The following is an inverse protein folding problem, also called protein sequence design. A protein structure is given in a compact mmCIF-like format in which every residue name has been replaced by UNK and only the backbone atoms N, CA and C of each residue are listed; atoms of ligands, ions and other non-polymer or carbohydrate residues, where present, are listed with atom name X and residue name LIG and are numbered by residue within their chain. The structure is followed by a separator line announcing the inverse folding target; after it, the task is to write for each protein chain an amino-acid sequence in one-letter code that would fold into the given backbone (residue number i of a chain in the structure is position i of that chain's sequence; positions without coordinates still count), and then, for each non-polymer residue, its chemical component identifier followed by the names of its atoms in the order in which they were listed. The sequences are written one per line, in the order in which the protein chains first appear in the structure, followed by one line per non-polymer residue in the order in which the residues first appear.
data_IF_960306592447
#
_entry.id   IF_960306592447
#
_cell.length_a   1.000
_cell.length_b   1.000
_cell.length_c   1.000
_cell.angle_alpha   90.00
_cell.angle_beta   90.00
_cell.angle_gamma   90.00
#
_symmetry.space_group_name_H-M   'P 1'
#
loop_
_entity.id
_entity.type
_entity.pdbx_description
1 polymer ?
#
# COMPACT_ATOMS: atom_id res chain seq x y z
N UNK A 1 1.33 -19.99 -29.10
CA UNK A 1 1.87 -18.12 -28.95
C UNK A 1 0.61 -17.81 -28.56
N UNK A 2 0.50 -17.33 -26.71
CA UNK A 2 -0.50 -16.83 -26.21
C UNK A 2 -0.50 -15.14 -26.34
N UNK A 3 -1.50 -14.55 -26.91
CA UNK A 3 -1.41 -13.38 -27.20
C UNK A 3 -1.25 -12.48 -26.04
N UNK A 4 -0.97 -11.12 -25.89
CA UNK A 4 -0.76 -10.34 -24.74
C UNK A 4 -2.58 -10.05 -24.48
N UNK A 5 -2.79 -10.24 -24.07
CA UNK A 5 -4.44 -10.44 -22.64
C UNK A 5 -4.43 -8.47 -22.39
N UNK A 6 -5.57 -7.72 -22.14
CA UNK A 6 -5.79 -6.57 -21.56
C UNK A 6 -4.87 -7.00 -19.95
N UNK A 7 -4.27 -6.07 -19.94
CA UNK A 7 -3.49 -5.16 -18.63
C UNK A 7 -3.16 -4.53 -17.46
N UNK A 8 -3.15 -4.30 -16.63
CA UNK A 8 -3.49 -3.39 -15.82
C UNK A 8 -2.26 -2.33 -15.96
N UNK A 9 -3.15 -0.82 -16.23
CA UNK A 9 -2.37 -0.16 -15.87
C UNK A 9 -0.78 0.14 -15.27
N UNK A 10 0.70 0.37 -14.94
CA UNK A 10 1.94 0.40 -14.50
C UNK A 10 2.44 1.87 -13.86
N UNK A 11 2.15 2.55 -15.13
CA UNK A 11 3.11 4.16 -14.47
C UNK A 11 1.63 5.16 -14.35
N UNK A 12 0.72 5.38 -14.82
CA UNK A 12 -0.16 6.22 -15.02
C UNK A 12 -1.24 5.25 -14.55
N UNK A 13 -1.98 5.27 -13.56
CA UNK A 13 -3.39 4.29 -13.28
C UNK A 13 -4.58 5.66 -13.16
N UNK A 14 -4.31 6.84 -13.86
CA UNK A 14 -5.30 7.64 -13.84
C UNK A 14 -5.11 8.99 -14.39
N UNK A 15 -5.29 8.56 -15.78
CA UNK A 15 -4.72 9.36 -16.98
C UNK A 15 -5.75 10.25 -16.82
N UNK A 16 -5.36 11.67 -16.93
CA UNK A 16 -7.29 12.16 -16.67
C UNK A 16 -7.29 13.04 -17.96
N UNK A 17 -6.30 13.15 -19.08
CA UNK A 17 -6.40 14.23 -20.40
C UNK A 17 -5.55 13.43 -21.12
N UNK A 18 -5.95 13.80 -22.40
CA UNK A 18 -5.35 13.03 -23.07
C UNK A 18 -4.26 12.57 -23.68
N UNK A 19 -3.13 12.02 -24.21
CA UNK A 19 -1.93 11.57 -24.02
C UNK A 19 -1.10 12.48 -24.56
N UNK A 20 -1.74 13.23 -25.79
CA UNK A 20 -1.17 14.08 -26.34
C UNK A 20 -0.82 15.22 -25.61
N UNK A 21 -1.31 15.54 -24.05
CA UNK A 21 -1.07 16.56 -24.08
C UNK A 21 0.02 16.92 -23.07
N UNK A 22 0.79 17.87 -22.64
CA UNK A 22 1.72 17.79 -22.43
C UNK A 22 2.42 17.73 -20.69
N UNK A 23 1.34 17.66 -20.36
CA UNK A 23 1.62 17.02 -19.04
C UNK A 23 0.99 15.55 -18.62
N UNK A 24 0.35 14.87 -19.58
CA UNK A 24 0.24 13.15 -19.53
C UNK A 24 1.74 13.24 -20.24
N UNK A 25 1.83 13.43 -21.10
CA UNK A 25 3.50 13.29 -22.00
C UNK A 25 4.60 12.66 -21.05
N UNK A 26 4.12 14.06 -20.46
CA UNK A 26 5.58 14.31 -19.21
C UNK A 26 5.43 13.25 -18.30
N UNK A 27 3.96 12.79 -17.39
CA UNK A 27 3.76 11.90 -16.97
C UNK A 27 4.24 10.56 -16.48
N UNK A 28 4.03 10.23 -18.47
CA UNK A 28 4.11 8.91 -18.66
C UNK A 28 5.88 8.49 -19.39
N UNK A 29 6.68 10.00 -19.47
CA UNK A 29 7.71 9.75 -20.36
C UNK A 29 8.92 10.03 -18.75
N UNK A 30 8.37 10.99 -18.09
CA UNK A 30 9.32 11.39 -16.66
C UNK A 30 10.61 10.49 -16.14
N UNK A 31 10.28 9.72 -15.84
CA UNK A 31 10.65 8.61 -15.17
C UNK A 31 11.79 7.88 -16.36
N UNK A 32 11.84 7.82 -17.43
CA UNK A 32 12.70 7.37 -18.31
C UNK A 32 13.34 8.36 -18.85
N UNK A 33 13.32 9.67 -18.88
CA UNK A 33 13.80 10.54 -19.50
C UNK A 33 14.55 11.45 -18.64
N UNK A 34 14.44 11.78 -17.49
CA UNK A 34 15.02 12.83 -16.63
C UNK A 34 15.79 11.76 -15.52
N UNK A 35 16.86 12.42 -15.19
CA UNK A 35 17.89 11.68 -14.09
C UNK A 35 17.01 12.30 -12.44
N UNK A 36 16.45 13.27 -12.43
CA UNK A 36 15.24 13.51 -11.23
C UNK A 36 14.44 12.51 -10.61
N UNK A 37 13.47 12.03 -11.91
CA UNK A 37 12.75 11.24 -12.01
C UNK A 37 13.20 9.72 -11.56
N UNK A 38 13.93 9.57 -12.43
CA UNK A 38 14.64 7.88 -12.24
C UNK A 38 14.81 7.03 -10.92
N UNK A 39 14.47 7.55 -9.93
CA UNK A 39 14.74 6.45 -8.74
C UNK A 39 13.46 6.65 -7.53
N UNK A 40 12.36 7.24 -7.97
CA UNK A 40 11.35 6.96 -7.16
C UNK A 40 10.70 5.81 -6.79
N UNK A 41 11.91 4.82 -6.49
CA UNK A 41 11.75 3.59 -6.04
C UNK A 41 11.01 3.41 -4.36
N UNK A 42 10.40 3.98 -3.67
CA UNK A 42 10.15 4.08 -2.58
C UNK A 42 9.82 2.35 -1.78
N UNK A 43 10.62 2.22 -1.03
CA UNK A 43 10.52 0.70 -0.16
C UNK A 43 8.97 0.63 0.26
N UNK A 44 8.48 -0.66 0.87
CA UNK A 44 7.24 -0.68 0.77
C UNK A 44 7.06 -1.01 2.21
N UNK A 45 6.79 0.21 3.13
CA UNK A 45 6.23 0.31 4.58
C UNK A 45 5.42 -0.73 4.88
N UNK A 46 5.67 -2.03 5.84
CA UNK A 46 4.71 -2.65 6.03
C UNK A 46 4.14 -1.94 7.59
N UNK A 47 3.13 -2.74 7.83
CA UNK A 47 2.80 -1.93 9.60
C UNK A 47 1.78 -3.02 9.73
N UNK A 48 2.36 -3.54 10.96
CA UNK A 48 1.26 -4.32 11.60
C UNK A 48 0.67 -3.76 13.09
N UNK A 49 -1.08 -3.67 13.14
CA UNK A 49 -1.70 -3.05 14.25
C UNK A 49 -2.61 -4.30 14.64
N UNK A 50 -2.69 -3.80 16.12
CA UNK A 50 -3.55 -4.91 17.05
C UNK A 50 -4.52 -3.95 17.90
N UNK A 51 -5.46 -4.75 18.59
CA UNK A 51 -5.90 -3.81 19.73
C UNK A 51 -7.13 -2.84 19.02
N UNK A 52 -7.36 -3.28 17.71
CA UNK A 52 -8.43 -2.69 17.00
C UNK A 52 -9.40 -3.44 16.11
N UNK A 53 -10.67 -3.36 15.78
CA UNK A 53 -11.23 -3.99 14.77
C UNK A 53 -11.29 -3.15 13.32
N UNK A 54 -11.05 -3.81 12.25
CA UNK A 54 -11.34 -3.39 11.22
C UNK A 54 -12.97 -2.30 10.67
N UNK A 55 -12.39 -1.50 10.45
CA UNK A 55 -14.17 -0.48 10.04
C UNK A 55 -14.86 -1.05 9.31
N UNK A 56 -16.21 -1.25 10.12
CA UNK A 56 -16.98 -1.98 9.12
C UNK A 56 -18.18 -1.11 8.72
N UNK A 57 -18.30 0.06 8.96
CA UNK A 57 -19.47 1.02 9.12
C UNK A 57 -19.41 1.98 7.75
N UNK A 58 -18.14 1.83 7.15
CA UNK A 58 -17.92 3.27 6.17
C UNK A 58 -18.90 2.97 5.21
N UNK A 59 -19.32 4.39 4.47
CA UNK A 59 -20.02 4.49 3.75
C UNK A 59 -19.45 4.31 1.81
N UNK A 60 -20.26 3.65 1.42
CA UNK A 60 -19.31 3.24 0.28
C UNK A 60 -19.31 4.08 -0.68
N UNK A 61 -20.14 5.04 -0.64
CA UNK A 61 -20.56 6.23 -1.95
C UNK A 61 -19.70 7.31 -1.52
N UNK A 62 -19.47 7.92 -0.42
CA UNK A 62 -18.55 9.37 0.56
C UNK A 62 -18.03 8.60 0.89
N UNK A 63 -16.99 9.43 0.03
CA UNK A 63 -15.46 9.40 0.51
C UNK A 63 -15.01 9.87 1.95
N UNK A 64 -15.67 11.14 2.66
CA UNK A 64 -15.59 11.16 3.68
C UNK A 64 -16.52 10.40 4.71
N UNK A 65 -16.86 9.89 4.52
CA UNK A 65 -17.65 8.89 5.53
C UNK A 65 -16.88 7.84 6.12
N UNK A 66 -15.93 8.05 6.64
CA UNK A 66 -15.13 7.24 6.97
C UNK A 66 -15.10 5.85 7.91
N UNK A 67 -16.10 5.95 8.22
CA UNK A 67 -16.47 4.98 9.70
C UNK A 67 -16.18 5.28 10.69
N UNK A 68 -16.65 4.32 11.93
CA UNK A 68 -15.54 4.19 12.91
C UNK A 68 -14.64 3.22 13.55
N UNK A 69 -14.04 3.67 14.61
CA UNK A 69 -13.16 2.78 15.26
C UNK A 69 -12.91 1.96 16.15
N UNK A 70 -13.39 0.75 16.08
CA UNK A 70 -13.77 0.19 17.77
C UNK A 70 -12.55 -0.30 18.22
N UNK A 71 -12.14 -0.57 19.42
CA UNK A 71 -11.03 -1.30 20.11
C UNK A 71 -11.48 -3.01 20.02
N UNK A 72 -10.84 -3.13 20.01
CA UNK A 72 -10.95 -4.97 20.37
C UNK A 72 -11.04 -5.63 21.84
N UNK A 73 -11.57 -5.61 22.21
CA UNK A 73 -12.14 -5.73 23.64
C UNK A 73 -11.76 -6.82 24.41
N UNK A 74 -10.89 -8.18 23.16
CA UNK A 74 -10.16 -9.00 23.90
C UNK A 74 -8.84 -8.75 23.67
N UNK A 75 -8.38 -8.04 22.47
CA UNK A 75 -6.99 -7.32 23.06
C UNK A 75 -6.63 -7.53 24.34
N UNK A 76 -5.92 -8.12 24.78
CA UNK A 76 -4.98 -7.82 26.15
C UNK A 76 -3.84 -7.63 26.11
N UNK A 77 -3.23 -6.80 26.58
CA UNK A 77 -1.37 -6.87 26.58
C UNK A 77 -0.89 -7.73 27.66
N UNK A 78 -0.48 -8.82 27.96
CA UNK A 78 0.23 -9.62 28.86
C UNK A 78 1.24 -9.93 28.60
N UNK A 79 2.01 -10.28 29.24
CA UNK A 79 3.35 -10.77 29.35
C UNK A 79 3.60 -11.90 28.11
N UNK A 80 2.56 -13.32 27.85
CA UNK A 80 2.58 -14.13 26.71
C UNK A 80 2.29 -13.98 25.88
N UNK A 81 1.68 -12.57 25.62
CA UNK A 81 1.46 -11.93 24.21
C UNK A 81 2.49 -10.91 23.49
N UNK A 82 3.06 -10.28 24.92
CA UNK A 82 4.21 -9.92 24.76
C UNK A 82 5.50 -10.46 23.59
N UNK A 83 5.68 -11.88 24.66
CA UNK A 83 6.53 -13.23 24.15
C UNK A 83 6.36 -13.43 22.56
N UNK A 84 5.18 -13.71 22.75
CA UNK A 84 4.73 -14.45 21.14
C UNK A 84 5.06 -12.59 20.04
N UNK A 85 4.58 -11.80 20.08
CA UNK A 85 4.86 -10.63 19.62
C UNK A 85 6.35 -10.55 19.23
N UNK A 86 7.31 -10.44 20.08
CA UNK A 86 8.69 -10.42 19.94
C UNK A 86 9.51 -11.68 19.30
N UNK A 87 8.96 -12.94 19.33
CA UNK A 87 9.43 -14.40 18.49
C UNK A 87 8.44 -14.31 17.34
N UNK A 88 7.51 -13.49 16.48
CA UNK A 88 6.95 -13.27 15.41
C UNK A 88 8.29 -12.06 14.70
N UNK A 89 8.87 -10.90 15.49
CA UNK A 89 9.14 -9.96 14.55
C UNK A 89 10.94 -10.96 14.81
N UNK A 90 11.07 -11.57 15.54
CA UNK A 90 12.52 -12.18 15.32
C UNK A 90 12.36 -13.34 13.31
N UNK A 91 10.98 -13.71 13.68
CA UNK A 91 10.62 -14.60 12.14
C UNK A 91 10.98 -13.59 11.28
N UNK A 92 10.22 -12.51 10.97
CA UNK A 92 10.15 -11.69 10.39
C UNK A 92 11.18 -10.77 9.99
N UNK A 93 12.74 -10.38 11.10
CA UNK A 93 13.46 -10.51 10.78
C UNK A 93 14.98 -11.15 9.70
N UNK A 94 14.26 -12.52 10.16
CA UNK A 94 15.13 -13.35 9.34
C UNK A 94 14.71 -13.67 7.97
N UNK A 95 13.43 -12.84 7.53
CA UNK A 95 12.56 -13.27 6.08
C UNK A 95 13.33 -12.81 5.23
N UNK A 96 13.19 -12.69 3.92
CA UNK A 96 13.91 -11.86 3.01
C UNK A 96 12.88 -10.94 2.43
N UNK A 97 11.53 -10.66 3.01
CA UNK A 97 10.75 -9.94 2.67
C UNK A 97 11.39 -8.11 2.70
N UNK A 98 12.39 -7.96 3.84
CA UNK A 98 12.55 -6.30 4.84
C UNK A 98 14.48 -6.36 4.13
N UNK A 99 14.93 -6.80 3.28
CA UNK A 99 16.07 -6.60 3.22
C UNK A 99 15.96 -5.62 2.35
#
# INVERSE_FOLDING_TARGET
MINPGIRLPRNNALQLLRSDHPVEWFDENENSLFNFSANRFYKLNAFAIWGTKPTRDAHSFIVDKTGTLEPDKHFKLTRQTIKKMIKQLEILRNSQIIQ
#
